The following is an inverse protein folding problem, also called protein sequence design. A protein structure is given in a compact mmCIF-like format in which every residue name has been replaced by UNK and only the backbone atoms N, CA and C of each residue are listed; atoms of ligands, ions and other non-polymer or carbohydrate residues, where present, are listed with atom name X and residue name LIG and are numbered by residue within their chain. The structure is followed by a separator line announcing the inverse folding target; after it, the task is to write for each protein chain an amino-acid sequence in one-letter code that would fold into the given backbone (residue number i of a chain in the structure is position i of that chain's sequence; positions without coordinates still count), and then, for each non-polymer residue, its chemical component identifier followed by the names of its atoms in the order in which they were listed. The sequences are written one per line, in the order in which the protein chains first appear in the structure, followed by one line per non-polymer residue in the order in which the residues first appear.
data_IF_722907475691
#
_entry.id   IF_722907475691
#
_cell.length_a   1.000
_cell.length_b   1.000
_cell.length_c   1.000
_cell.angle_alpha   90.00
_cell.angle_beta   90.00
_cell.angle_gamma   90.00
#
_symmetry.space_group_name_H-M   'P 1'
#
loop_
_entity.id
_entity.type
_entity.pdbx_description
1 polymer ?
#
# COMPACT_ATOMS: atom_id res chain seq x y z
N UNK A 1 38.46 14.43 9.50
CA UNK A 1 38.18 12.81 8.87
C UNK A 1 37.85 11.93 10.27
N UNK A 2 36.54 11.70 10.04
CA UNK A 2 36.09 10.51 11.21
C UNK A 2 35.30 9.20 10.28
N UNK A 3 35.57 8.52 10.42
CA UNK A 3 35.26 7.06 10.19
C UNK A 3 33.73 6.97 10.91
N UNK A 4 32.74 6.60 10.82
CA UNK A 4 32.02 5.74 11.18
C UNK A 4 31.57 4.51 10.97
N UNK A 5 32.09 3.49 11.41
CA UNK A 5 32.26 2.02 11.19
C UNK A 5 30.87 1.94 12.13
N UNK A 6 29.69 1.70 11.62
CA UNK A 6 29.11 0.70 11.81
C UNK A 6 29.02 -1.06 11.19
N UNK A 7 29.29 -1.50 12.39
CA UNK A 7 29.33 -3.17 11.95
C UNK A 7 28.09 -3.72 13.03
N UNK A 8 27.55 -4.68 12.97
CA UNK A 8 26.61 -4.97 13.87
C UNK A 8 25.12 -4.85 13.33
N UNK A 9 24.29 -5.68 12.17
CA UNK A 9 23.72 -6.89 13.09
C UNK A 9 23.86 -8.76 12.58
N UNK A 10 24.31 -9.47 13.28
CA UNK A 10 23.83 -10.88 12.90
C UNK A 10 22.61 -10.84 12.46
N UNK A 11 22.10 -11.88 11.45
CA UNK A 11 20.61 -12.61 11.09
C UNK A 11 20.37 -11.41 10.08
N UNK A 12 20.43 -11.42 8.55
CA UNK A 12 19.12 -10.67 8.03
C UNK A 12 17.87 -10.38 8.65
N UNK A 13 17.37 -9.74 8.90
CA UNK A 13 15.87 -9.53 9.14
C UNK A 13 15.49 -10.37 8.39
N UNK A 14 14.24 -11.65 8.66
CA UNK A 14 14.00 -12.09 7.59
C UNK A 14 12.90 -11.67 6.68
N UNK A 15 13.01 -11.34 5.78
CA UNK A 15 12.26 -10.16 4.64
C UNK A 15 11.32 -10.69 4.35
N UNK A 16 10.33 -10.15 5.60
CA UNK A 16 8.54 -10.65 4.95
C UNK A 16 8.57 -9.35 3.53
N UNK A 17 9.12 -9.93 2.45
CA UNK A 17 8.44 -9.17 1.14
C UNK A 17 7.23 -8.70 1.37
N UNK A 18 6.70 -7.45 2.03
CA UNK A 18 5.34 -7.60 2.14
C UNK A 18 4.88 -7.97 0.59
N UNK A 19 3.97 -8.85 1.55
CA UNK A 19 2.48 -9.53 0.83
C UNK A 19 1.21 -8.67 0.55
N UNK A 20 0.56 -9.08 -0.53
CA UNK A 20 -0.75 -8.54 -0.70
C UNK A 20 -1.27 -10.33 -1.34
N UNK A 21 -2.09 -10.63 -0.76
CA UNK A 21 -2.61 -11.70 0.00
C UNK A 21 -4.44 -11.66 -0.70
N UNK A 22 -5.00 -12.72 -1.93
CA UNK A 22 -6.16 -12.28 -1.93
C UNK A 22 -6.60 -13.53 -1.37
N UNK A 23 -7.78 -13.29 0.13
CA UNK A 23 -8.35 -13.93 1.21
C UNK A 23 -9.57 -14.16 0.73
N UNK A 24 -10.31 -13.47 -0.44
CA UNK A 24 -11.99 -13.90 -0.67
C UNK A 24 -12.05 -15.07 -1.12
N UNK A 25 -13.17 -15.43 -1.67
CA UNK A 25 -13.79 -16.48 -2.26
C UNK A 25 -13.50 -16.07 -3.95
N UNK A 26 -12.89 -16.94 -4.74
CA UNK A 26 -12.83 -18.20 -4.57
C UNK A 26 -11.01 -18.72 -4.45
N UNK A 27 -10.24 -17.56 -4.21
CA UNK A 27 -8.98 -17.64 -4.15
C UNK A 27 -8.56 -18.21 -3.01
N UNK A 28 -8.98 -17.66 -1.60
CA UNK A 28 -8.39 -18.55 -0.52
C UNK A 28 -7.12 -18.00 -0.13
N UNK A 29 -6.12 -17.28 -0.86
CA UNK A 29 -5.09 -16.68 -0.13
C UNK A 29 -3.82 -17.73 -1.12
N UNK A 30 -4.23 -18.40 -2.17
CA UNK A 30 -3.34 -18.91 -3.01
C UNK A 30 -2.61 -18.11 -3.94
N UNK A 31 -3.39 -16.96 -4.34
CA UNK A 31 -2.58 -15.95 -5.02
C UNK A 31 -2.16 -14.66 -4.24
N UNK A 32 -0.61 -14.68 -4.53
CA UNK A 32 0.41 -13.77 -3.66
C UNK A 32 1.10 -13.06 -4.20
N UNK A 33 0.85 -11.38 -4.65
CA UNK A 33 1.49 -10.58 -4.98
C UNK A 33 2.47 -9.98 -4.17
N UNK A 34 3.93 -9.62 -5.22
CA UNK A 34 5.06 -8.98 -4.15
C UNK A 34 4.68 -7.64 -4.21
N UNK A 35 4.92 -6.49 -3.06
CA UNK A 35 4.40 -5.32 -3.09
C UNK A 35 6.13 -4.48 -2.41
N UNK A 36 6.08 -3.77 -2.75
CA UNK A 36 7.07 -2.85 -2.29
C UNK A 36 5.89 -1.56 -0.99
N UNK A 37 6.95 -1.90 0.15
CA UNK A 37 5.98 -1.27 1.63
C UNK A 37 6.26 0.69 1.07
N UNK A 38 5.60 0.91 0.86
CA UNK A 38 5.69 2.80 1.58
C UNK A 38 6.73 3.30 2.49
N UNK A 39 7.48 4.00 2.67
CA UNK A 39 8.26 4.25 3.78
C UNK A 39 7.68 5.43 4.10
N UNK A 40 6.52 5.45 4.05
CA UNK A 40 5.50 6.52 5.22
C UNK A 40 4.01 5.93 5.72
N UNK A 41 3.77 6.85 6.50
CA UNK A 41 2.84 5.75 7.33
C UNK A 41 2.57 4.89 7.94
N UNK A 42 1.79 4.01 8.53
CA UNK A 42 2.04 3.26 9.46
C UNK A 42 2.98 1.69 9.32
N UNK A 43 3.66 1.38 10.04
CA UNK A 43 4.59 0.01 8.98
C UNK A 43 3.46 -1.05 9.53
N UNK A 44 3.70 -1.76 8.13
CA UNK A 44 2.96 -2.73 7.95
C UNK A 44 3.42 -4.14 8.69
N UNK A 45 4.68 -4.01 9.07
CA UNK A 45 5.35 -5.08 10.24
C UNK A 45 4.86 -5.49 11.21
N UNK A 46 3.69 -4.66 11.76
CA UNK A 46 2.76 -5.39 12.94
C UNK A 46 1.74 -5.22 13.42
N UNK A 47 1.39 -4.85 12.15
CA UNK A 47 -0.30 -4.80 12.13
C UNK A 47 -0.50 -5.31 10.24
N UNK A 48 -1.32 -5.82 10.13
CA UNK A 48 -1.83 -6.04 8.97
C UNK A 48 -3.19 -5.42 8.46
N UNK A 49 -3.39 -5.19 7.57
CA UNK A 49 -4.67 -4.54 7.31
C UNK A 49 -5.13 -5.68 6.27
N UNK A 50 -6.67 -6.03 6.60
CA UNK A 50 -7.37 -7.16 6.03
C UNK A 50 -8.82 -5.92 5.51
N UNK A 51 -9.09 -5.71 4.11
CA UNK A 51 -10.35 -5.16 3.79
C UNK A 51 -10.91 -5.52 2.18
N UNK A 52 -11.69 -5.09 1.56
CA UNK A 52 -12.11 -5.46 0.20
C UNK A 52 -11.35 -3.83 -0.39
N UNK A 53 -10.79 -4.53 -1.07
CA UNK A 53 -10.51 -3.29 -2.21
C UNK A 53 -10.98 -2.43 -3.69
N UNK A 54 -11.41 -1.74 -3.97
CA UNK A 54 -11.77 -0.69 -4.26
C UNK A 54 -10.94 0.10 -5.82
N UNK A 55 -11.11 0.44 -6.81
CA UNK A 55 -10.19 0.99 -7.86
C UNK A 55 -10.73 2.39 -7.55
N UNK A 56 -9.44 3.39 -7.52
CA UNK A 56 -10.19 4.70 -7.24
C UNK A 56 -10.60 5.42 -8.54
N UNK A 57 -11.13 6.24 -8.25
CA UNK A 57 -11.90 6.97 -9.62
C UNK A 57 -11.45 8.39 -9.06
N UNK A 58 -10.80 9.43 -9.40
CA UNK A 58 -9.80 9.10 -11.12
C UNK A 58 -8.92 8.38 -11.18
N UNK A 59 -8.79 7.13 -11.47
CA UNK A 59 -7.65 5.92 -11.51
C UNK A 59 -6.34 6.19 -10.88
N UNK A 60 -5.80 7.38 -11.16
CA UNK A 60 -4.72 8.31 -10.96
C UNK A 60 -4.97 8.79 -9.68
N UNK A 61 -5.79 8.90 -9.34
CA UNK A 61 -5.75 9.75 -8.15
C UNK A 61 -4.81 10.66 -7.59
N UNK A 62 -4.70 11.80 -9.01
CA UNK A 62 -3.77 13.95 -8.60
C UNK A 62 -4.80 13.89 -8.16
N UNK A 63 -6.16 13.88 -8.13
CA UNK A 63 -7.20 14.86 -7.42
C UNK A 63 -7.95 14.26 -6.48
N UNK A 64 -9.18 14.47 -6.17
CA UNK A 64 -10.01 14.68 -4.91
C UNK A 64 -10.75 13.08 -5.72
N UNK A 65 -10.94 11.96 -5.11
CA UNK A 65 -11.79 10.87 -5.63
C UNK A 65 -13.08 11.17 -5.76
N UNK A 66 -14.02 10.62 -6.83
CA UNK A 66 -15.48 10.88 -6.73
C UNK A 66 -15.66 9.93 -6.04
N UNK A 67 -15.64 8.39 -5.98
CA UNK A 67 -16.05 7.40 -5.45
C UNK A 67 -15.94 7.10 -3.79
N UNK A 68 -15.73 8.14 -2.80
CA UNK A 68 -15.36 8.09 -1.76
C UNK A 68 -16.31 7.46 -0.86
N UNK A 69 -17.83 7.32 -1.27
CA UNK A 69 -18.28 6.34 -0.45
C UNK A 69 -18.34 4.80 -1.34
N UNK A 70 -18.00 4.46 -1.92
CA UNK A 70 -17.12 2.99 -1.92
C UNK A 70 -15.71 2.88 -1.41
N UNK A 71 -15.09 3.63 -1.59
CA UNK A 71 -13.69 3.33 -0.63
C UNK A 71 -14.13 3.60 0.60
N UNK A 72 -14.60 4.25 1.31
CA UNK A 72 -14.69 4.42 2.76
C UNK A 72 -14.53 3.09 3.45
N UNK A 73 -13.69 2.91 4.36
CA UNK A 73 -13.40 1.97 4.95
C UNK A 73 -12.49 0.50 3.91
N UNK A 74 -12.19 1.31 3.28
CA UNK A 74 -11.61 0.05 1.90
C UNK A 74 -10.29 0.51 1.45
N UNK A 75 -9.52 -0.62 0.69
CA UNK A 75 -8.25 -0.31 -0.06
C UNK A 75 -8.28 -0.10 -0.97
N UNK A 76 -8.08 1.03 -1.32
CA UNK A 76 -8.22 2.17 -2.69
C UNK A 76 -7.29 1.67 -3.57
N UNK A 77 -7.28 0.74 -4.71
CA UNK A 77 -6.18 0.61 -6.04
C UNK A 77 -6.36 1.85 -7.02
N UNK A 78 -5.30 1.85 -7.08
CA UNK A 78 -4.36 3.57 -7.73
C UNK A 78 -3.78 2.86 -9.07
N UNK A 79 -3.20 3.70 -9.80
CA UNK A 79 -2.37 3.32 -10.48
C UNK A 79 -1.13 4.43 -10.53
N UNK A 80 -0.20 3.99 -10.74
CA UNK A 80 0.79 4.92 -11.19
C UNK A 80 0.49 5.77 -12.26
N UNK A 81 1.27 7.28 -11.77
CA UNK A 81 1.46 8.17 -12.89
C UNK A 81 1.05 9.67 -12.49
N UNK A 82 1.57 10.70 -12.94
CA UNK A 82 0.78 12.17 -12.69
C UNK A 82 1.37 12.54 -11.78
N UNK A 83 1.31 12.20 -10.48
CA UNK A 83 1.44 12.10 -9.20
C UNK A 83 2.54 11.61 -8.51
N UNK A 84 2.84 12.15 -6.84
CA UNK A 84 3.83 11.87 -5.98
C UNK A 84 2.59 10.49 -5.46
N UNK A 85 3.59 9.28 -4.70
CA UNK A 85 2.46 8.47 -4.11
C UNK A 85 1.99 8.74 -2.60
N UNK A 86 2.59 10.05 -2.51
CA UNK A 86 2.02 11.08 -0.80
C UNK A 86 0.86 11.48 -1.17
N UNK A 87 0.99 12.14 -2.30
CA UNK A 87 -0.53 12.88 -3.00
C UNK A 87 -1.22 12.12 -2.87
N UNK A 88 -1.41 10.57 -3.61
CA UNK A 88 -2.46 9.61 -3.88
C UNK A 88 -2.72 9.55 -2.94
N UNK A 89 -1.75 8.50 -1.71
CA UNK A 89 -2.10 8.26 -0.63
C UNK A 89 -3.19 9.54 0.28
N UNK A 90 -2.68 10.58 0.17
CA UNK A 90 -3.93 11.85 0.82
C UNK A 90 -4.75 11.51 0.32
N UNK A 91 -5.26 11.62 -1.26
CA UNK A 91 -6.34 11.63 -1.79
C UNK A 91 -7.53 10.84 -1.62
N UNK A 92 -6.53 9.31 -1.33
CA UNK A 92 -7.59 8.07 -0.83
C UNK A 92 -7.94 8.34 0.72
N UNK A 93 -7.12 8.81 1.46
CA UNK A 93 -7.35 9.25 3.00
C UNK A 93 -8.34 9.97 3.21
N UNK A 94 -8.18 11.10 2.12
CA UNK A 94 -9.55 11.91 2.39
C UNK A 94 -10.71 11.34 2.11
N UNK A 95 -10.65 10.64 1.02
CA UNK A 95 -11.66 9.57 0.41
C UNK A 95 -12.31 8.61 1.81
N UNK A 96 -11.40 8.27 2.44
CA UNK A 96 -11.70 7.67 4.18
C UNK A 96 -10.93 6.12 3.73
N UNK A 97 -10.65 6.01 2.71
CA UNK A 97 -9.53 4.73 2.45
C UNK A 97 -9.07 4.21 3.57
N UNK A 98 -8.99 3.23 3.95
CA UNK A 98 -7.72 2.49 5.10
C UNK A 98 -6.52 1.93 4.70
N UNK A 99 -6.24 2.06 3.01
CA UNK A 99 -4.87 2.11 2.56
C UNK A 99 -5.01 1.83 1.02
N UNK A 100 -3.52 1.51 0.86
CA UNK A 100 -3.44 2.04 -1.17
C UNK A 100 -2.62 1.41 -1.44
N UNK A 101 -2.85 0.23 -2.45
CA UNK A 101 -2.53 -0.33 -3.05
C UNK A 101 -2.00 0.15 -4.66
N UNK A 102 -0.74 1.10 -4.79
CA UNK A 102 -0.36 1.28 -6.63
C UNK A 102 0.20 0.36 -7.33
N UNK A 103 -0.57 0.14 -8.46
CA UNK A 103 -0.39 -0.92 -9.43
C UNK A 103 0.53 -0.04 -10.84
N UNK A 104 1.47 -1.13 -10.88
CA UNK A 104 2.17 -0.59 -11.95
C UNK A 104 1.98 -1.48 -13.41
N UNK A 105 1.22 -1.01 -14.26
CA UNK A 105 0.61 -1.84 -15.60
C UNK A 105 1.24 -2.59 -15.86
#
# INVERSE_FOLDING_TARGET
MIEFAKNLEKNPPIRVDPLIQLVSDPIFGREIFKASPAQFGPSLETEEVISEVVFAEPNVACSPLTNSEEILGKIAVIRRGECMFQEKARYAQEAGAVGVIVIVR
#
